data_IF_916999249008
#
_entry.id   IF_916999249008
#
_cell.length_a   1.000
_cell.length_b   1.000
_cell.length_c   1.000
_cell.angle_alpha   90.00
_cell.angle_beta   90.00
_cell.angle_gamma   90.00
#
_symmetry.space_group_name_H-M   'P 1'
#
loop_
_entity.id
_entity.type
_entity.pdbx_description
1 polymer ?
#
# COMPACT_ATOMS: atom_id res chain seq x y z
N UNK A 1 12.44 19.28 8.44
CA UNK A 1 11.74 18.20 7.00
C UNK A 1 12.12 17.02 7.52
N UNK A 2 10.83 16.70 8.44
CA UNK A 2 11.18 15.03 8.64
C UNK A 2 10.03 14.41 8.01
N UNK A 3 9.62 14.06 6.89
CA UNK A 3 9.31 13.48 5.87
C UNK A 3 8.86 12.22 6.70
N UNK A 4 9.65 11.18 7.59
CA UNK A 4 9.51 10.12 8.05
C UNK A 4 9.33 10.59 9.98
N UNK A 5 8.05 10.66 10.60
CA UNK A 5 7.96 10.75 11.78
C UNK A 5 8.03 9.22 12.46
N UNK A 6 7.90 8.24 11.84
CA UNK A 6 7.77 7.02 12.61
C UNK A 6 9.16 5.74 12.29
N UNK A 7 9.46 5.41 13.40
CA UNK A 7 10.34 5.12 13.85
C UNK A 7 10.31 3.22 13.09
N UNK A 8 10.71 3.79 12.20
CA UNK A 8 10.42 2.04 10.72
C UNK A 8 11.35 1.09 11.43
N UNK A 9 11.84 1.17 12.67
CA UNK A 9 12.86 -0.38 13.04
C UNK A 9 12.29 -1.24 13.14
N UNK A 10 12.64 -2.21 12.14
CA UNK A 10 12.02 -3.63 12.66
C UNK A 10 11.51 -3.67 14.08
N UNK A 11 10.42 -4.58 14.42
CA UNK A 11 9.71 -5.27 15.48
C UNK A 11 10.89 -6.47 16.00
N UNK A 12 11.53 -6.50 17.09
CA UNK A 12 12.44 -7.34 17.41
C UNK A 12 11.76 -8.36 18.08
N UNK A 13 10.96 -9.76 17.55
CA UNK A 13 10.32 -11.06 17.72
C UNK A 13 11.34 -12.46 18.00
N UNK A 14 10.89 -12.76 19.02
CA UNK A 14 11.52 -14.46 19.16
C UNK A 14 11.16 -14.65 17.36
N UNK A 15 11.88 -15.71 17.05
CA UNK A 15 12.13 -16.69 15.85
C UNK A 15 11.20 -17.53 16.09
N UNK A 16 10.10 -17.88 14.88
CA UNK A 16 9.10 -18.43 15.32
C UNK A 16 9.76 -19.93 14.26
N UNK A 17 9.52 -21.39 14.82
CA UNK A 17 9.48 -22.37 14.42
C UNK A 17 9.08 -22.73 13.03
N UNK A 18 8.07 -22.34 12.90
CA UNK A 18 6.93 -22.11 11.39
C UNK A 18 7.89 -21.48 10.15
N UNK A 19 7.75 -21.33 9.37
CA UNK A 19 8.39 -19.77 7.90
C UNK A 19 7.06 -19.31 8.35
N UNK A 20 7.31 -18.29 7.40
CA UNK A 20 6.57 -16.60 7.60
C UNK A 20 6.48 -17.54 6.00
N UNK A 21 7.21 -17.52 5.05
CA UNK A 21 7.57 -17.68 3.74
C UNK A 21 7.27 -19.62 3.44
N UNK A 22 5.78 -19.63 3.63
CA UNK A 22 5.32 -20.94 3.67
C UNK A 22 5.66 -21.60 2.36
N UNK A 23 5.50 -22.79 2.18
CA UNK A 23 5.63 -23.47 0.64
C UNK A 23 4.73 -23.36 -0.59
N UNK A 24 3.62 -23.46 -0.13
CA UNK A 24 2.46 -22.73 -0.69
C UNK A 24 2.65 -21.25 -1.37
N UNK A 25 3.20 -20.15 -0.29
CA UNK A 25 3.53 -18.85 -1.22
C UNK A 25 4.52 -19.02 -2.01
N UNK A 26 5.40 -19.37 -1.71
CA UNK A 26 6.91 -20.07 -3.05
C UNK A 26 6.35 -20.01 -3.48
N UNK A 27 5.52 -21.55 -3.98
CA UNK A 27 4.88 -22.32 -5.11
C UNK A 27 4.16 -21.20 -5.82
N UNK A 28 3.09 -20.39 -5.34
CA UNK A 28 2.61 -19.41 -5.96
C UNK A 28 3.32 -17.83 -6.33
N UNK A 29 4.18 -17.85 -5.89
CA UNK A 29 5.41 -16.85 -6.28
C UNK A 29 6.00 -17.48 -7.48
N UNK A 30 6.12 -18.43 -7.06
CA UNK A 30 7.44 -19.10 -8.41
C UNK A 30 6.37 -19.20 -9.19
N UNK A 31 5.20 -19.73 -9.83
CA UNK A 31 4.16 -20.20 -10.72
C UNK A 31 3.66 -18.49 -11.33
N UNK A 32 3.71 -17.40 -10.58
CA UNK A 32 3.15 -16.23 -10.73
C UNK A 32 3.87 -15.56 -11.80
N UNK A 33 4.82 -15.48 -11.04
CA UNK A 33 5.82 -13.98 -11.39
C UNK A 33 7.21 -14.53 -11.72
N UNK A 34 7.58 -15.70 -11.97
CA UNK A 34 8.96 -16.34 -11.93
C UNK A 34 9.16 -16.34 -14.37
N UNK A 35 8.50 -16.70 -14.59
CA UNK A 35 7.80 -17.06 -15.93
C UNK A 35 7.98 -15.15 -16.44
N UNK A 36 7.50 -14.31 -15.36
CA UNK A 36 7.14 -12.72 -15.90
C UNK A 36 8.30 -11.82 -16.12
N UNK A 37 9.60 -12.54 -14.98
CA UNK A 37 10.63 -11.63 -14.54
C UNK A 37 11.52 -12.53 -15.03
N UNK A 38 12.85 -11.24 -15.94
CA UNK A 38 13.90 -12.31 -16.19
C UNK A 38 14.97 -12.61 -14.91
N UNK A 39 15.00 -12.40 -13.56
CA UNK A 39 15.72 -12.41 -12.78
C UNK A 39 14.36 -12.85 -11.58
N UNK A 40 15.00 -13.47 -10.63
CA UNK A 40 14.64 -13.52 -8.83
C UNK A 40 14.34 -12.65 -8.12
N UNK A 41 15.61 -11.56 -8.61
CA UNK A 41 15.26 -9.96 -8.04
C UNK A 41 13.87 -8.94 -8.19
N UNK A 42 13.54 -9.08 -8.82
CA UNK A 42 12.25 -8.76 -9.88
C UNK A 42 11.08 -8.78 -9.04
N UNK A 43 11.38 -10.36 -8.46
CA UNK A 43 10.00 -11.10 -7.31
C UNK A 43 10.27 -10.26 -5.96
N UNK A 44 11.24 -9.86 -5.62
CA UNK A 44 11.29 -8.93 -4.23
C UNK A 44 10.26 -8.17 -3.85
N UNK A 45 9.19 -7.38 -4.75
CA UNK A 45 8.23 -6.46 -4.18
C UNK A 45 6.97 -7.37 -4.14
N UNK A 46 6.78 -8.28 -5.30
CA UNK A 46 5.53 -9.13 -5.10
C UNK A 46 5.97 -10.25 -3.56
N UNK A 47 7.04 -10.68 -3.56
CA UNK A 47 7.15 -11.56 -2.12
C UNK A 47 6.88 -10.90 -0.74
N UNK A 48 6.93 -9.70 -0.89
CA UNK A 48 7.04 -8.71 0.51
C UNK A 48 5.72 -8.36 0.34
N UNK A 49 4.72 -7.82 -0.80
CA UNK A 49 3.21 -7.90 -0.36
C UNK A 49 2.70 -9.09 -0.16
N UNK A 50 3.17 -10.09 -0.70
CA UNK A 50 2.60 -11.69 0.11
C UNK A 50 2.99 -12.18 1.30
N UNK A 51 3.86 -11.86 1.91
CA UNK A 51 3.94 -11.79 3.18
C UNK A 51 3.06 -10.49 4.02
N UNK A 52 2.84 -9.24 3.67
CA UNK A 52 2.54 -8.35 4.35
C UNK A 52 0.99 -8.98 4.34
N UNK A 53 0.26 -9.52 3.25
CA UNK A 53 -0.87 -9.87 3.33
C UNK A 53 -1.42 -11.08 3.71
N UNK A 54 -0.46 -11.69 4.04
CA UNK A 54 -0.77 -13.31 4.80
C UNK A 54 -0.91 -12.81 6.42
N UNK A 55 0.18 -11.85 6.86
CA UNK A 55 0.61 -11.80 8.50
C UNK A 55 0.18 -10.12 8.43
N UNK A 56 -0.48 -9.24 7.99
CA UNK A 56 -0.48 -7.95 8.09
C UNK A 56 0.41 -7.16 8.07
N UNK A 57 2.09 -7.42 8.44
CA UNK A 57 3.02 -6.92 8.09
C UNK A 57 4.51 -7.63 7.84
N UNK A 58 5.66 -7.35 8.05
CA UNK A 58 6.91 -8.08 7.51
C UNK A 58 7.61 -8.20 8.42
N UNK A 59 7.46 -9.37 9.09
CA UNK A 59 8.76 -9.71 10.33
C UNK A 59 10.08 -9.55 9.77
N UNK A 60 10.97 -9.57 10.37
CA UNK A 60 12.76 -9.67 10.24
C UNK A 60 13.21 -11.27 9.53
N UNK A 61 12.31 -12.07 10.27
CA UNK A 61 12.45 -13.70 10.06
C UNK A 61 11.67 -13.59 8.69
N UNK A 62 11.00 -13.44 8.45
CA UNK A 62 10.25 -13.13 6.48
C UNK A 62 11.13 -12.59 5.75
N UNK A 63 11.72 -11.70 5.61
CA UNK A 63 12.71 -10.85 4.81
C UNK A 63 14.07 -12.16 4.55
N UNK A 64 14.31 -12.47 5.84
CA UNK A 64 15.49 -13.20 5.78
C UNK A 64 15.32 -14.80 4.68
N UNK A 65 13.54 -15.05 5.04
CA UNK A 65 13.15 -16.37 4.22
C UNK A 65 13.02 -15.79 2.71
N UNK A 66 12.67 -14.61 2.72
CA UNK A 66 12.43 -13.75 1.17
C UNK A 66 14.06 -14.22 0.41
N UNK A 67 15.01 -13.55 1.13
CA UNK A 67 16.03 -13.18 0.61
C UNK A 67 16.63 -14.66 0.32
N UNK A 68 16.85 -15.53 1.31
CA UNK A 68 17.28 -17.00 0.59
C UNK A 68 16.21 -17.46 -0.47
N UNK A 69 14.96 -17.34 -0.47
CA UNK A 69 14.24 -18.13 -1.72
C UNK A 69 14.68 -17.51 -2.52
N UNK A 70 14.83 -15.91 -3.04
CA UNK A 70 14.88 -14.92 -4.20
C UNK A 70 16.78 -15.11 -4.02
N UNK A 71 17.51 -16.01 -3.64
CA UNK A 71 19.05 -15.74 -3.98
C UNK A 71 19.50 -13.95 -3.55
N UNK A 72 19.04 -13.23 -2.61
CA UNK A 72 19.52 -12.19 -2.29
C UNK A 72 19.73 -11.95 -0.84
N UNK A 73 20.66 -11.15 -0.69
CA UNK A 73 21.18 -10.65 1.12
C UNK A 73 19.54 -10.35 1.55
N UNK A 74 19.79 -10.64 3.10
CA UNK A 74 19.28 -10.00 3.72
C UNK A 74 18.87 -8.27 3.94
N UNK A 75 19.89 -8.02 3.56
CA UNK A 75 19.91 -6.55 3.61
C UNK A 75 19.90 -5.63 2.64
N UNK A 76 19.62 -6.33 1.36
CA UNK A 76 18.64 -5.53 -0.01
C UNK A 76 17.05 -6.23 0.03
N UNK A 77 17.16 -7.02 0.66
CA UNK A 77 15.58 -7.27 1.39
C UNK A 77 15.25 -5.77 2.32
N UNK A 78 15.58 -6.06 3.40
CA UNK A 78 15.51 -4.93 4.58
C UNK A 78 15.76 -3.37 3.53
N UNK A 79 16.56 -3.70 2.75
CA UNK A 79 16.51 -1.47 1.83
C UNK A 79 15.36 -1.82 1.39
N UNK A 80 14.97 -2.76 0.36
CA UNK A 80 13.91 -2.92 -0.48
C UNK A 80 12.50 -2.27 0.98
N UNK A 81 12.20 -2.96 1.66
CA UNK A 81 11.39 -2.65 2.51
C UNK A 81 10.96 -1.88 3.63
N UNK A 82 12.39 -1.11 3.63
CA UNK A 82 12.29 0.01 4.44
C UNK A 82 12.26 1.59 3.47
N UNK A 83 12.81 0.96 2.31
CA UNK A 83 12.36 2.25 1.08
C UNK A 83 11.18 2.61 1.14
N UNK A 84 10.06 1.44 0.75
CA UNK A 84 8.44 1.88 0.29
C UNK A 84 7.80 2.37 1.33
N UNK A 85 7.05 2.94 1.71
CA UNK A 85 6.07 3.20 2.70
C UNK A 85 4.97 2.19 3.10
N UNK A 86 4.73 1.68 1.68
CA UNK A 86 3.47 0.67 1.70
C UNK A 86 3.97 -0.64 2.41
N UNK A 87 5.34 -1.13 3.22
CA UNK A 87 5.68 -2.10 3.66
C UNK A 87 5.86 -1.78 5.48
N UNK A 88 5.43 -2.30 6.11
CA UNK A 88 4.73 -2.62 7.73
C UNK A 88 6.00 -3.28 8.01
N UNK A 89 6.63 -2.41 8.88
CA UNK A 89 7.80 -3.66 9.72
C UNK A 89 7.72 -3.92 10.97
N UNK A 90 6.47 -3.18 11.85
CA UNK A 90 5.49 -3.42 12.91
C UNK A 90 4.25 -4.24 12.53
N UNK A 91 3.56 -4.68 13.37
CA UNK A 91 2.24 -4.97 13.64
C UNK A 91 1.25 -3.99 13.46
N UNK A 92 0.40 -3.82 12.42
CA UNK A 92 -0.60 -2.23 12.39
C UNK A 92 -1.95 -2.93 12.66
N UNK A 93 -3.14 -2.31 12.79
CA UNK A 93 -4.12 -2.49 12.88
C UNK A 93 -5.18 -3.29 11.54
N UNK A 94 -6.24 -3.63 12.17
CA UNK A 94 -6.87 -4.38 10.88
C UNK A 94 -7.28 -3.56 10.26
N UNK A 95 -7.54 -2.32 10.46
CA UNK A 95 -7.64 -1.13 9.55
C UNK A 95 -6.83 -0.41 9.58
N UNK A 96 -5.59 0.00 8.32
CA UNK A 96 -5.45 1.60 8.29
C UNK A 96 -5.36 2.21 7.83
N UNK A 97 -5.80 3.60 8.44
CA UNK A 97 -6.41 4.88 8.04
C UNK A 97 -4.88 6.22 7.43
N UNK A 98 -5.05 6.20 6.43
CA UNK A 98 -3.77 7.01 5.88
C UNK A 98 -4.57 8.92 5.30
N UNK A 99 -4.04 9.59 6.24
CA UNK A 99 -4.64 11.09 5.64
C UNK A 99 -3.74 11.49 4.60
N UNK A 100 -4.18 11.59 3.89
CA UNK A 100 -2.89 12.69 3.06
C UNK A 100 -2.73 14.39 3.61
N UNK A 101 -1.65 14.14 3.23
CA UNK A 101 -1.13 15.92 4.19
C UNK A 101 -0.86 16.76 3.01
N UNK A 102 -0.76 16.27 2.02
CA UNK A 102 0.09 17.21 0.67
C UNK A 102 -0.50 18.45 0.64
N UNK A 103 0.18 19.55 0.04
CA UNK A 103 -0.47 21.32 -0.24
C UNK A 103 -1.60 20.95 -0.39
N UNK A 104 -2.42 20.18 -1.16
CA UNK A 104 -3.75 19.98 -1.88
C UNK A 104 -4.77 20.11 -1.00
N UNK A 105 -4.30 18.41 -0.12
CA UNK A 105 -5.24 18.36 1.10
C UNK A 105 -5.16 19.39 2.42
N UNK A 106 -3.82 19.92 2.39
CA UNK A 106 -3.89 20.40 3.63
C UNK A 106 -4.47 22.01 3.06
N UNK A 107 -4.38 22.37 2.20
CA UNK A 107 -5.32 24.06 1.92
C UNK A 107 -6.95 23.32 2.13
N UNK A 108 -7.43 22.11 1.51
CA UNK A 108 -8.87 21.80 1.72
C UNK A 108 -9.16 21.12 3.57
N UNK A 109 -8.52 21.50 4.30
CA UNK A 109 -8.31 20.88 6.18
C UNK A 109 -8.50 19.47 6.13
N UNK A 110 -7.32 19.53 5.51
CA UNK A 110 -6.70 17.80 5.65
C UNK A 110 -6.54 17.79 7.44
N UNK A 111 -5.82 18.49 7.85
CA UNK A 111 -5.62 18.44 8.85
C UNK A 111 -6.53 18.52 10.31
N UNK A 112 -7.68 18.72 9.68
CA UNK A 112 -9.27 18.82 10.48
C UNK A 112 -9.30 17.24 10.50
N UNK A 113 -9.51 16.61 9.81
CA UNK A 113 -9.35 15.35 9.46
C UNK A 113 -8.37 14.12 10.27
N UNK A 114 -7.03 14.94 10.90
CA UNK A 114 -6.20 13.76 11.41
C UNK A 114 -6.50 14.14 12.72
N UNK A 115 -6.61 15.18 13.11
CA UNK A 115 -7.26 16.04 14.27
C UNK A 115 -8.47 14.89 15.08
N UNK A 116 -9.52 15.23 13.86
CA UNK A 116 -10.85 14.16 13.92
C UNK A 116 -10.27 12.75 14.48
N UNK A 117 -9.57 11.84 13.96
CA UNK A 117 -9.34 10.80 14.05
C UNK A 117 -8.94 10.42 15.41
N UNK A 118 -7.78 11.27 15.64
CA UNK A 118 -7.01 11.18 16.73
C UNK A 118 -7.73 10.68 17.79
N UNK A 119 -8.66 11.97 18.20
CA UNK A 119 -10.07 12.36 19.13
C UNK A 119 -10.52 10.74 19.28
N UNK A 120 -11.22 10.76 18.12
CA UNK A 120 -12.04 9.48 18.08
C UNK A 120 -11.78 8.47 18.64
N UNK A 121 -10.43 8.02 18.03
CA UNK A 121 -9.96 6.88 18.27
C UNK A 121 -9.04 6.51 19.13
N UNK A 122 -8.61 7.53 20.38
CA UNK A 122 -7.63 7.90 21.18
C UNK A 122 -6.40 7.59 20.94
N UNK A 123 -6.04 7.73 19.94
CA UNK A 123 -5.10 7.15 19.81
C UNK A 123 -3.66 8.46 18.67
N UNK A 124 -2.20 8.75 18.47
CA UNK A 124 -1.41 9.46 17.97
C UNK A 124 -1.32 8.84 16.70
N UNK A 125 -0.49 10.04 15.95
CA UNK A 125 0.22 9.15 14.36
C UNK A 125 0.96 8.09 14.69
N UNK A 126 0.85 6.93 13.97
CA UNK A 126 2.05 5.85 14.07
C UNK A 126 1.13 4.98 14.99
N UNK A 127 0.31 5.33 15.82
CA UNK A 127 -0.65 4.36 17.04
C UNK A 127 -1.31 3.30 16.46
N UNK A 128 -1.71 2.31 17.00
CA UNK A 128 -2.49 1.33 16.88
C UNK A 128 -3.85 1.72 17.95
N UNK A 129 -4.68 1.04 17.74
CA UNK A 129 -5.90 1.18 19.11
C UNK A 129 -5.68 0.04 19.90
N UNK A 130 -6.06 -0.09 21.19
CA UNK A 130 -5.61 -1.33 22.13
C UNK A 130 -6.33 -2.31 21.50
N UNK A 131 -7.51 -2.14 21.08
CA UNK A 131 -8.41 -3.54 20.46
C UNK A 131 -7.59 -4.00 19.02
N UNK A 132 -6.39 -3.31 18.69
CA UNK A 132 -5.76 -3.78 17.23
C UNK A 132 -6.60 -3.33 16.23
N UNK A 133 -7.83 -2.64 16.15
CA UNK A 133 -8.40 -2.59 15.43
C UNK A 133 -7.94 -1.44 14.02
N UNK A 134 -7.95 -0.29 15.04
CA UNK A 134 -7.15 0.72 13.42
C UNK A 134 -5.48 1.42 14.36
N UNK A 135 -5.22 1.64 12.90
CA UNK A 135 -3.75 2.34 12.70
C UNK A 135 -3.86 3.80 12.33
N UNK A 136 -3.71 4.64 12.62
CA UNK A 136 -3.65 6.10 11.78
C UNK A 136 -2.27 6.67 11.43
N UNK A 137 -2.13 6.88 10.67
CA UNK A 137 -0.83 7.67 9.46
C UNK A 137 -0.96 8.95 8.97
N UNK A 138 0.30 9.39 8.33
CA UNK A 138 -0.24 10.38 7.10
C UNK A 138 1.11 10.24 6.26
N UNK A 139 0.09 9.87 5.42
CA UNK A 139 1.01 9.86 3.83
C UNK A 139 1.21 11.57 3.32
N UNK A 140 2.46 11.62 2.19
CA UNK A 140 2.74 12.80 1.93
C UNK A 140 1.64 12.93 0.40
N UNK A 141 1.73 12.40 -0.39
CA UNK A 141 0.64 12.74 -1.21
C UNK A 141 0.43 11.37 -1.87
N UNK A 142 -1.64 11.44 -2.01
CA UNK A 142 -2.19 9.79 -2.64
C UNK A 142 -2.33 9.99 -3.89
N UNK A 143 -2.34 11.46 -4.60
CA UNK A 143 -1.99 11.32 -6.00
C UNK A 143 -3.75 11.87 -6.74
N UNK A 144 -4.56 12.11 -5.66
CA UNK A 144 -6.10 12.25 -6.13
C UNK A 144 -6.35 14.31 -5.36
N UNK A 145 -5.47 14.33 -6.17
CA UNK A 145 -5.58 16.03 -5.81
C UNK A 145 -7.18 17.12 -6.29
N UNK A 146 -7.45 16.75 -7.43
CA UNK A 146 -8.49 17.26 -7.51
C UNK A 146 -9.93 16.97 -7.23
N UNK A 147 -9.60 16.00 -6.00
CA UNK A 147 -11.12 15.48 -5.05
C UNK A 147 -10.51 15.60 -3.96
N UNK A 148 -9.39 16.40 -3.24
CA UNK A 148 -8.78 16.77 -1.51
C UNK A 148 -10.22 17.54 -0.73
N UNK A 149 -9.87 16.89 0.03
CA UNK A 149 -9.03 16.25 0.73
C UNK A 149 -9.46 14.55 0.80
N UNK A 150 -8.31 13.55 1.01
CA UNK A 150 -8.48 12.39 0.78
C UNK A 150 -7.98 11.61 1.43
N UNK A 151 -7.90 10.54 1.89
CA UNK A 151 -7.71 9.41 2.86
C UNK A 151 -7.52 8.17 1.84
N UNK A 152 -7.04 6.71 2.37
CA UNK A 152 -6.58 5.60 2.26
C UNK A 152 -7.26 4.94 3.39
N UNK A 153 -8.20 4.00 3.46
CA UNK A 153 -8.69 2.59 4.70
C UNK A 153 -8.15 1.59 3.98
N UNK A 154 -7.10 1.27 4.65
CA UNK A 154 -6.68 0.02 3.92
C UNK A 154 -6.71 0.36 2.21
N UNK A 155 -6.63 -0.29 1.46
CA UNK A 155 -6.49 0.25 -0.43
C UNK A 155 -7.63 0.76 -0.86
N UNK A 156 -8.41 1.26 0.07
CA UNK A 156 -9.51 2.10 -0.41
C UNK A 156 -9.33 3.47 -0.42
N UNK A 157 -9.62 4.26 -1.56
CA UNK A 157 -9.14 6.13 -1.58
C UNK A 157 -10.86 6.27 -1.30
N UNK A 158 -10.78 7.21 -0.68
CA UNK A 158 -11.90 8.28 -0.03
C UNK A 158 -11.68 9.38 -0.66
N UNK A 159 -12.29 9.99 -1.14
CA UNK A 159 -12.17 11.52 -1.98
C UNK A 159 -13.46 12.59 -1.19
N UNK A 160 -12.88 13.65 -1.07
CA UNK A 160 -13.78 15.26 -1.00
C UNK A 160 -14.23 14.59 0.85
N UNK A 161 -13.18 14.25 1.39
CA UNK A 161 -13.40 14.50 2.32
C UNK A 161 -13.85 15.39 3.75
N UNK A 162 -15.03 15.08 4.20
CA UNK A 162 -15.29 15.75 5.40
C UNK A 162 -15.42 14.60 6.76
N UNK A 163 -15.16 15.44 7.65
CA UNK A 163 -15.05 14.94 9.27
C UNK A 163 -16.79 13.47 9.35
N UNK A 164 -17.85 14.14 9.09
CA UNK A 164 -18.73 13.04 8.92
C UNK A 164 -18.52 12.09 7.75
N UNK A 165 -18.38 12.42 6.44
CA UNK A 165 -17.95 11.39 5.88
C UNK A 165 -16.92 10.29 6.32
N UNK A 166 -16.17 10.70 6.89
CA UNK A 166 -15.06 10.21 7.82
C UNK A 166 -15.89 9.38 9.06
N UNK A 167 -16.53 10.10 9.86
CA UNK A 167 -17.25 9.12 10.63
C UNK A 167 -18.10 8.04 10.07
N UNK A 168 -18.42 7.73 8.99
CA UNK A 168 -19.65 7.32 8.33
C UNK A 168 -18.81 5.76 8.06
N UNK A 169 -17.47 6.61 7.20
CA UNK A 169 -16.51 5.18 6.73
C UNK A 169 -16.15 4.49 8.08
N UNK A 170 -15.68 4.71 9.32
CA UNK A 170 -15.01 4.22 10.13
C UNK A 170 -16.01 3.34 10.75
N UNK A 171 -17.42 3.99 11.04
CA UNK A 171 -18.50 3.58 12.01
C UNK A 171 -18.97 2.16 10.96
N UNK A 172 -18.80 2.04 9.24
CA UNK A 172 -19.68 1.57 8.89
C UNK A 172 -18.26 -0.11 8.25
N UNK A 173 -17.49 0.37 8.73
CA UNK A 173 -16.28 -0.85 8.65
C UNK A 173 -16.59 -1.86 10.02
N UNK A 174 -16.62 -3.04 9.09
CA UNK A 174 -16.69 -4.44 9.60
C UNK A 174 -15.73 -4.74 11.14
N UNK A 175 -16.63 -5.11 12.15
CA UNK A 175 -15.88 -5.37 13.18
C UNK A 175 -15.06 -7.22 13.30
N UNK A 176 -14.96 -7.83 12.02
CA UNK A 176 -14.27 -8.66 11.70
C UNK A 176 -13.67 -8.50 11.17
N UNK A 177 -12.38 -9.70 11.01
CA UNK A 177 -11.20 -9.15 9.99
C UNK A 177 -11.56 -9.40 8.82
N UNK A 178 -10.99 -8.30 7.83
CA UNK A 178 -11.67 -8.95 6.74
C UNK A 178 -9.84 -10.08 6.09
N UNK A 179 -10.12 -11.16 5.36
CA UNK A 179 -9.25 -11.54 5.07
C UNK A 179 -8.28 -11.19 4.00
N UNK A 180 -7.38 -10.50 3.82
CA UNK A 180 -6.20 -9.42 3.32
C UNK A 180 -5.39 -10.39 2.25
N UNK A 181 -5.80 -12.04 2.50
CA UNK A 181 -4.76 -12.78 1.39
C UNK A 181 -5.26 -13.00 -0.14
N UNK A 182 -7.04 -12.31 -0.26
CA UNK A 182 -7.04 -12.03 -1.66
C UNK A 182 -7.93 -10.22 -2.19
N UNK A 183 -6.42 -9.91 -2.57
CA UNK A 183 -6.48 -8.69 -2.97
C UNK A 183 -7.14 -8.21 -3.71
N UNK A 184 -7.85 -8.87 -4.54
CA UNK A 184 -8.72 -8.90 -5.48
C UNK A 184 -10.37 -9.05 -4.86
N UNK A 185 -10.60 -9.45 -3.51
CA UNK A 185 -11.75 -9.69 -3.44
C UNK A 185 -12.61 -8.36 -2.67
N UNK A 186 -11.59 -6.89 -2.04
CA UNK A 186 -12.00 -6.07 -2.09
C UNK A 186 -12.21 -4.87 -3.51
N UNK A 187 -12.15 -5.81 -4.52
CA UNK A 187 -12.87 -4.87 -5.80
C UNK A 187 -14.31 -5.55 -5.87
N UNK A 188 -14.85 -6.16 -5.50
CA UNK A 188 -16.34 -7.06 -5.91
C UNK A 188 -17.36 -6.36 -5.25
N UNK A 189 -16.93 -5.29 -4.55
CA UNK A 189 -17.98 -4.42 -3.32
C UNK A 189 -18.13 -3.51 -4.05
N UNK A 190 -18.65 -3.53 -5.55
CA UNK A 190 -19.04 -1.95 -6.49
C UNK A 190 -18.29 -1.07 -7.08
N UNK A 191 -17.08 -1.58 -7.28
CA UNK A 191 -16.16 -0.59 -7.92
C UNK A 191 -15.91 -1.67 -9.15
N UNK A 192 -16.21 -1.37 -10.54
CA UNK A 192 -15.62 -1.91 -11.20
C UNK A 192 -13.76 -1.88 -11.46
N UNK A 193 -13.12 -2.63 -10.39
CA UNK A 193 -11.88 -2.81 -10.95
C UNK A 193 -11.69 -2.90 -12.20
N UNK A 194 -10.79 -1.94 -12.99
CA UNK A 194 -10.25 -2.78 -14.31
C UNK A 194 -8.73 -3.70 -13.62
N UNK A 195 -9.57 -4.51 -13.35
CA UNK A 195 -8.41 -5.65 -13.33
C UNK A 195 -7.45 -5.64 -14.22
N UNK A 196 -5.93 -6.31 -13.45
CA UNK A 196 -4.95 -7.04 -15.09
C UNK A 196 -5.76 -7.58 -15.73
N UNK A 197 -6.17 -7.11 -16.92
CA UNK A 197 -6.66 -8.12 -18.26
C UNK A 197 -6.15 -9.23 -18.33
N UNK A 198 -7.19 -10.53 -18.19
CA UNK A 198 -6.73 -11.92 -18.24
C UNK A 198 -5.39 -12.82 -19.45
N UNK A 199 -4.82 -12.94 -19.08
CA UNK A 199 -4.25 -13.56 -20.31
C UNK A 199 -4.39 -13.72 -21.49
N UNK A 200 -4.47 -12.77 -22.76
CA UNK A 200 -5.21 -12.48 -23.37
C UNK A 200 -5.78 -11.47 -24.18
N UNK A 201 -6.03 -10.66 -23.91
CA UNK A 201 -6.95 -9.63 -23.63
C UNK A 201 -5.93 -8.28 -23.40
N UNK A 202 -5.44 -7.77 -24.80
CA UNK A 202 -4.62 -6.42 -24.85
C UNK A 202 -5.53 -5.82 -23.89
N UNK A 203 -4.72 -4.80 -22.91
CA UNK A 203 -5.26 -3.40 -22.54
C UNK A 203 -6.21 -2.74 -23.92
N UNK A 204 -7.32 -2.44 -23.40
CA UNK A 204 -8.44 -1.33 -24.32
C UNK A 204 -7.16 -0.49 -24.88
N UNK A 205 -7.70 -0.10 -25.59
CA UNK A 205 -6.40 0.94 -26.50
C UNK A 205 -6.84 1.94 -26.00
N UNK A 206 -6.30 2.86 -25.02
CA UNK A 206 -5.85 4.14 -24.47
C UNK A 206 -5.38 4.35 -25.00
N UNK A 207 -5.56 5.03 -26.12
CA UNK A 207 -5.06 5.95 -26.62
C UNK A 207 -5.50 7.14 -26.51
N UNK A 208 -5.09 7.41 -25.06
CA UNK A 208 -5.01 8.98 -24.76
C UNK A 208 -3.73 9.56 -25.68
N UNK A 209 -4.29 9.81 -26.67
CA UNK A 209 -3.50 11.04 -27.67
C UNK A 209 -3.13 12.53 -26.48
N UNK A 210 -2.08 12.27 -26.22
CA UNK A 210 -1.22 12.78 -25.17
C UNK A 210 -0.94 13.87 -26.49
N UNK A 211 -1.72 14.99 -26.76
CA UNK A 211 -1.75 15.67 -28.33
C UNK A 211 -0.11 16.17 -28.38
N UNK A 212 0.50 15.55 -29.45
CA UNK A 212 1.93 15.70 -29.72
C UNK A 212 1.69 17.22 -30.67
N UNK A 213 1.79 18.62 -30.01
CA UNK A 213 1.70 19.97 -30.50
C UNK A 213 2.89 20.15 -30.54
N UNK A 214 3.82 19.56 -30.93
CA UNK A 214 5.15 19.82 -31.84
C UNK A 214 5.09 19.04 -33.08
N UNK A 215 4.45 19.26 -34.47
CA UNK A 215 5.61 19.43 -35.16
C UNK A 215 6.57 19.75 -35.53
N UNK A 216 7.56 19.34 -35.43
CA UNK A 216 9.09 19.31 -36.09
C UNK A 216 8.86 19.30 -37.60
N UNK A 217 8.77 20.19 -38.47
CA UNK A 217 8.68 20.66 -39.51
C UNK A 217 8.29 21.79 -40.31
N UNK A 218 9.32 22.74 -39.88
CA UNK A 218 9.40 23.70 -41.29
C UNK A 218 11.17 23.86 -41.24
N UNK A 219 11.74 22.89 -42.01
CA UNK A 219 12.74 23.36 -42.88
C UNK A 219 12.24 24.28 -43.68
N UNK A 220 12.26 25.35 -44.11
CA UNK A 220 12.43 26.76 -44.71
C UNK A 220 13.61 27.94 -44.31
N UNK A 221 14.78 28.28 -44.51
CA UNK A 221 15.14 28.92 -45.24
C UNK A 221 15.65 30.58 -44.80
N UNK A 222 16.88 30.44 -45.12
CA UNK A 222 17.32 31.65 -45.44
C UNK A 222 18.66 31.87 -44.64
#
# INVERSE_FOLDING_TARGET
MAWISENRRTATLERRSEPYLTEELKRELSAKYFPRYPTKRAVLLPALHAIQHAYNWIPMQAMEEVAEFLELSPAEVLDTATFYEEYWLRPKGQYLIQVCRSLACEICDSQKLTDHCKQKLGIELGETTPDGRFTLVELECLGACGTAPVALVNDVLHEELTVQKLDQIIGGLPKEAHDYRDPFVTWKDGHEAHGPSAPGQGLPDTNVHFGRGLDASSEDAV
#
